data_IF_611311613899
#
_entry.id   IF_611311613899
#
_cell.length_a   1.000
_cell.length_b   1.000
_cell.length_c   1.000
_cell.angle_alpha   90.00
_cell.angle_beta   90.00
_cell.angle_gamma   90.00
#
_symmetry.space_group_name_H-M   'P 1'
#
loop_
_entity.id
_entity.type
_entity.pdbx_description
1 polymer ?
#
# COMPACT_ATOMS: atom_id res chain seq x y z
N UNK A 1 6.77 -16.33 -44.98
CA UNK A 1 7.38 -15.18 -45.13
C UNK A 1 7.10 -13.56 -44.14
N UNK A 2 7.54 -14.04 -42.99
CA UNK A 2 6.58 -13.44 -41.71
C UNK A 2 7.72 -13.09 -40.68
N UNK A 3 8.82 -13.74 -40.30
CA UNK A 3 9.70 -13.99 -39.15
C UNK A 3 11.02 -13.16 -39.43
N UNK A 4 11.16 -11.78 -40.75
CA UNK A 4 12.76 -11.60 -40.81
C UNK A 4 12.31 -10.14 -40.46
N UNK A 5 11.16 -9.47 -40.08
CA UNK A 5 11.48 -7.78 -39.61
C UNK A 5 11.29 -7.63 -38.08
N UNK A 6 11.77 -8.55 -37.16
CA UNK A 6 12.05 -8.15 -35.43
C UNK A 6 13.32 -8.42 -35.01
N UNK A 7 14.30 -8.49 -36.37
CA UNK A 7 16.15 -8.85 -35.72
C UNK A 7 16.85 -7.58 -36.09
N UNK A 8 16.36 -6.78 -36.58
CA UNK A 8 17.08 -5.56 -37.10
C UNK A 8 16.66 -4.25 -36.05
N UNK A 9 16.10 -3.88 -34.99
CA UNK A 9 15.87 -2.91 -34.09
C UNK A 9 16.53 -2.97 -32.68
N UNK A 10 17.80 -3.80 -32.67
CA UNK A 10 18.85 -4.09 -31.30
C UNK A 10 19.98 -3.69 -31.60
N UNK A 11 20.42 -3.14 -32.74
CA UNK A 11 21.82 -2.14 -32.49
C UNK A 11 21.79 -1.10 -32.98
N UNK A 12 21.52 -0.56 -31.86
CA UNK A 12 22.28 0.84 -31.44
C UNK A 12 21.38 2.10 -30.23
N UNK A 13 22.73 2.23 -29.69
CA UNK A 13 22.15 3.66 -28.57
C UNK A 13 22.01 2.97 -26.61
N UNK A 14 22.83 2.27 -26.91
CA UNK A 14 22.55 2.38 -24.84
C UNK A 14 22.83 4.01 -24.56
N UNK A 15 21.86 4.68 -24.57
CA UNK A 15 21.23 6.04 -23.90
C UNK A 15 20.84 5.28 -22.54
N UNK A 16 21.82 5.79 -22.04
CA UNK A 16 21.70 5.90 -20.55
C UNK A 16 20.62 6.88 -20.33
N UNK A 17 19.26 6.49 -20.30
CA UNK A 17 18.18 7.76 -19.91
C UNK A 17 18.96 8.20 -18.33
N UNK A 18 19.08 9.59 -17.78
CA UNK A 18 19.24 10.05 -16.89
C UNK A 18 18.23 9.68 -15.75
N UNK A 19 18.71 9.08 -14.92
CA UNK A 19 18.07 8.58 -13.61
C UNK A 19 16.84 9.40 -13.32
N UNK A 20 15.23 9.53 -13.58
CA UNK A 20 14.74 11.21 -13.19
C UNK A 20 14.77 11.04 -11.46
N UNK A 21 15.27 11.57 -11.32
CA UNK A 21 15.21 12.04 -9.58
C UNK A 21 13.40 12.43 -9.40
N UNK A 22 13.52 11.42 -8.40
CA UNK A 22 12.20 10.91 -8.31
C UNK A 22 11.65 12.34 -7.49
N UNK A 23 10.69 12.85 -7.91
CA UNK A 23 9.95 14.17 -7.40
C UNK A 23 9.34 13.37 -6.16
N UNK A 24 9.92 14.27 -4.73
CA UNK A 24 8.96 13.60 -3.53
C UNK A 24 7.83 14.31 -3.58
N UNK A 25 7.73 15.69 -4.25
CA UNK A 25 6.66 15.96 -4.81
C UNK A 25 5.29 15.54 -5.31
N UNK A 26 5.62 14.58 -6.01
CA UNK A 26 4.43 13.95 -6.41
C UNK A 26 3.07 13.00 -5.50
N UNK A 27 4.10 12.73 -4.61
CA UNK A 27 3.03 11.77 -3.54
C UNK A 27 2.33 13.35 -2.41
N UNK A 28 1.24 13.46 -2.53
CA UNK A 28 0.16 13.82 -1.96
C UNK A 28 -0.12 13.15 -0.37
N UNK A 29 -0.80 13.80 0.48
CA UNK A 29 -1.75 13.18 1.24
C UNK A 29 -3.23 14.28 1.39
N UNK A 30 -3.91 13.33 2.18
CA UNK A 30 -5.41 13.87 2.64
C UNK A 30 -6.35 13.11 1.49
N UNK A 31 -7.31 13.81 1.45
CA UNK A 31 -8.50 13.67 0.63
C UNK A 31 -8.13 15.06 -0.83
N UNK A 32 -8.86 14.75 -1.28
CA UNK A 32 -9.42 15.41 -2.43
C UNK A 32 -10.29 15.00 -3.73
N UNK A 33 -11.18 16.06 -4.54
CA UNK A 33 -12.32 15.28 -4.97
C UNK A 33 -11.63 14.02 -5.98
N UNK A 34 -12.49 13.09 -6.62
CA UNK A 34 -12.28 11.94 -6.99
C UNK A 34 -11.60 10.60 -6.21
N UNK A 35 -10.88 10.78 -5.53
CA UNK A 35 -9.80 10.63 -4.55
C UNK A 35 -10.44 8.64 -4.50
N UNK A 36 -11.72 8.75 -4.00
CA UNK A 36 -12.50 7.39 -3.53
C UNK A 36 -12.72 6.68 -4.74
N UNK A 37 -13.37 7.03 -6.01
CA UNK A 37 -13.72 6.64 -6.98
C UNK A 37 -12.29 6.27 -7.62
N UNK A 38 -11.03 6.96 -7.77
CA UNK A 38 -10.03 6.38 -8.33
C UNK A 38 -9.71 5.19 -7.74
N UNK A 39 -9.46 5.40 -6.21
CA UNK A 39 -8.66 3.93 -5.60
C UNK A 39 -9.69 3.05 -5.85
N UNK A 40 -10.80 2.92 -6.07
CA UNK A 40 -12.01 1.85 -5.92
C UNK A 40 -11.41 1.18 -7.48
N UNK A 41 -11.54 1.97 -8.92
CA UNK A 41 -11.44 1.99 -9.93
C UNK A 41 -10.00 1.23 -9.93
N UNK A 42 -8.87 1.87 -9.15
CA UNK A 42 -7.45 0.74 -9.01
C UNK A 42 -7.43 -0.92 -8.51
N UNK A 43 -8.13 -0.56 -7.69
CA UNK A 43 -8.43 -2.23 -6.95
C UNK A 43 -9.49 -3.03 -7.43
N UNK A 44 -10.27 -2.75 -8.20
CA UNK A 44 -11.35 -3.33 -9.21
C UNK A 44 -10.87 -4.07 -10.48
N UNK A 45 -9.96 -3.18 -10.77
CA UNK A 45 -9.60 -3.22 -11.86
C UNK A 45 -8.25 -4.78 -12.00
N UNK A 46 -7.51 -4.05 -10.68
CA UNK A 46 -6.57 -4.93 -10.40
C UNK A 46 -6.79 -6.33 -10.17
N UNK A 47 -7.58 -6.28 -8.86
CA UNK A 47 -8.25 -7.61 -8.42
C UNK A 47 -9.07 -8.56 -9.11
N UNK A 48 -9.99 -8.09 -10.01
CA UNK A 48 -11.02 -8.61 -11.02
C UNK A 48 -9.75 -9.52 -12.37
N UNK A 49 -8.92 -8.73 -12.59
CA UNK A 49 -7.66 -9.34 -13.16
C UNK A 49 -6.77 -10.44 -12.76
N UNK A 50 -6.52 -10.39 -11.85
CA UNK A 50 -5.66 -11.13 -10.92
C UNK A 50 -5.86 -12.03 -10.14
N UNK A 51 -7.37 -11.84 -10.12
CA UNK A 51 -7.89 -12.89 -8.41
C UNK A 51 -9.00 -12.75 -8.60
N UNK A 52 -9.90 -12.87 -10.27
CA UNK A 52 -11.25 -13.39 -9.83
C UNK A 52 -12.27 -12.36 -8.88
N UNK A 53 -11.92 -11.41 -8.33
CA UNK A 53 -12.66 -10.64 -7.20
C UNK A 53 -13.59 -9.63 -8.31
N UNK A 54 -15.12 -9.60 -8.07
CA UNK A 54 -16.20 -9.11 -8.33
C UNK A 54 -16.48 -7.55 -7.51
N UNK A 55 -17.91 -7.40 -7.98
CA UNK A 55 -18.68 -6.63 -7.45
C UNK A 55 -18.78 -6.67 -6.08
N UNK A 56 -18.91 -7.81 -5.22
CA UNK A 56 -18.73 -8.06 -3.77
C UNK A 56 -17.45 -6.92 -3.70
N UNK A 57 -16.27 -7.31 -3.46
CA UNK A 57 -15.16 -6.85 -3.66
C UNK A 57 -15.25 -5.39 -3.52
N UNK A 58 -15.32 -4.74 -5.07
CA UNK A 58 -15.58 -3.00 -5.40
C UNK A 58 -16.20 -2.62 -4.33
N UNK A 59 -17.50 -3.33 -3.78
CA UNK A 59 -18.65 -2.43 -3.17
C UNK A 59 -17.94 -2.55 -1.90
N UNK A 60 -17.47 -3.57 -1.70
CA UNK A 60 -16.76 -3.36 -0.18
C UNK A 60 -15.55 -2.38 -0.06
N UNK A 61 -14.33 -2.15 -0.59
CA UNK A 61 -13.61 -1.20 -0.77
C UNK A 61 -14.14 -0.05 -0.77
N UNK A 62 -15.54 0.10 -1.75
CA UNK A 62 -16.44 1.63 -1.61
C UNK A 62 -16.35 1.77 -0.95
N UNK A 63 -17.54 1.03 0.20
CA UNK A 63 -18.07 1.34 1.47
C UNK A 63 -17.09 1.63 2.69
N UNK A 64 -15.46 0.79 2.94
CA UNK A 64 -15.09 0.94 3.87
C UNK A 64 -13.97 2.12 3.50
N UNK A 65 -13.97 2.57 2.33
CA UNK A 65 -12.54 3.53 2.15
C UNK A 65 -13.85 5.04 2.18
N UNK A 66 -15.41 4.95 2.33
CA UNK A 66 -15.90 6.20 2.07
C UNK A 66 -16.10 6.23 3.56
N UNK A 67 -16.26 5.13 4.15
CA UNK A 67 -16.45 5.04 5.79
C UNK A 67 -15.10 5.73 6.66
N UNK A 68 -13.81 5.65 6.18
CA UNK A 68 -12.91 6.01 6.23
C UNK A 68 -12.32 7.46 5.79
N UNK A 69 -12.88 8.11 4.82
CA UNK A 69 -12.47 9.47 4.61
C UNK A 69 -13.60 10.11 5.67
N UNK A 70 -14.83 9.83 5.92
CA UNK A 70 -15.67 9.95 6.72
C UNK A 70 -14.83 10.74 8.30
N UNK A 71 -13.85 9.89 8.70
CA UNK A 71 -13.00 9.58 9.73
C UNK A 71 -11.25 10.35 9.32
N UNK A 72 -10.96 11.02 8.49
CA UNK A 72 -9.89 11.58 8.01
C UNK A 72 -9.51 12.45 8.77
N UNK A 73 -9.92 13.40 9.43
CA UNK A 73 -10.20 13.98 10.17
C UNK A 73 -9.29 13.85 11.76
N UNK A 74 -9.66 12.88 12.32
CA UNK A 74 -8.94 11.83 13.41
C UNK A 74 -7.25 12.10 13.15
N UNK A 75 -6.27 12.49 13.82
CA UNK A 75 -5.06 12.24 13.75
C UNK A 75 -3.98 11.35 13.57
N UNK A 76 -4.87 9.63 13.75
CA UNK A 76 -4.19 8.66 13.82
C UNK A 76 -4.58 8.08 12.39
N UNK A 77 -5.57 8.86 11.57
CA UNK A 77 -5.81 8.71 10.37
C UNK A 77 -5.07 9.49 9.40
N UNK A 78 -4.77 9.05 8.10
CA UNK A 78 -4.12 9.13 6.99
C UNK A 78 -4.14 8.18 5.71
N UNK A 79 -4.35 9.20 4.60
CA UNK A 79 -4.10 8.37 3.23
C UNK A 79 -3.34 9.21 2.41
N UNK A 80 -1.86 8.80 1.74
CA UNK A 80 -1.30 9.28 0.73
C UNK A 80 -1.23 8.60 -0.54
N UNK A 81 -1.46 9.57 -1.94
CA UNK A 81 -1.45 8.92 -3.03
C UNK A 81 -0.51 9.95 -3.95
N UNK A 82 0.12 8.81 -5.28
CA UNK A 82 0.82 9.37 -5.90
C UNK A 82 -0.22 9.81 -7.27
N UNK A 83 0.59 10.83 -7.69
CA UNK A 83 0.18 11.57 -8.94
C UNK A 83 0.41 11.91 -10.25
N UNK A 84 -0.31 11.44 -11.56
CA UNK A 84 1.07 11.48 -12.46
C UNK A 84 -0.02 11.70 -13.85
N UNK A 85 0.19 13.05 -14.36
CA UNK A 85 -0.69 13.25 -15.57
C UNK A 85 -2.20 13.43 -14.80
N UNK A 86 -2.03 14.05 -13.70
CA UNK A 86 -3.38 14.42 -13.69
C UNK A 86 -4.18 12.94 -12.81
N UNK A 87 -3.64 12.32 -12.77
CA UNK A 87 -4.51 10.98 -12.13
C UNK A 87 -3.40 9.92 -10.98
N UNK A 88 -4.86 9.56 -10.02
CA UNK A 88 -3.91 8.78 -9.25
C UNK A 88 -3.04 7.73 -9.97
N UNK A 89 -1.93 7.19 -9.28
CA UNK A 89 -1.53 5.96 -9.81
C UNK A 89 -1.15 5.33 -8.98
N UNK A 90 -1.27 5.78 -7.72
CA UNK A 90 -0.99 4.83 -5.97
C UNK A 90 -1.35 5.39 -4.91
N UNK A 91 -1.85 4.50 -4.50
CA UNK A 91 -2.01 5.25 -2.83
C UNK A 91 -2.00 4.28 -1.68
N UNK A 92 -2.28 4.45 -0.76
CA UNK A 92 -1.72 3.95 0.51
C UNK A 92 -2.67 4.39 1.67
N UNK A 93 -3.26 3.83 3.15
CA UNK A 93 -3.75 4.45 3.89
C UNK A 93 -3.16 4.04 5.28
N UNK A 94 -3.32 4.67 6.51
CA UNK A 94 -3.30 4.28 7.86
C UNK A 94 -4.72 4.31 8.59
N UNK A 95 -5.26 3.27 8.87
CA UNK A 95 -6.70 3.64 9.95
C UNK A 95 -6.41 3.04 11.48
N UNK A 96 -6.00 4.12 12.56
CA UNK A 96 -5.98 3.69 13.39
C UNK A 96 -6.47 3.86 14.44
N UNK A 97 -7.85 3.92 13.79
CA UNK A 97 -9.13 3.86 15.10
C UNK A 97 -9.63 2.79 14.64
N UNK A 98 -9.34 1.86 13.57
CA UNK A 98 -10.50 0.72 13.41
C UNK A 98 -10.55 -0.48 14.99
N UNK A 99 -8.99 -1.04 15.28
CA UNK A 99 -8.20 -2.03 15.89
C UNK A 99 -8.58 -2.09 17.30
N UNK A 100 -8.08 -0.79 17.65
CA UNK A 100 -8.04 -0.74 18.99
C UNK A 100 -6.36 -0.76 19.72
N UNK A 101 -6.60 -0.75 20.95
CA UNK A 101 -5.24 -1.08 22.06
C UNK A 101 -3.88 -0.62 21.21
N UNK A 102 -3.87 1.05 20.81
CA UNK A 102 -3.09 1.80 19.83
C UNK A 102 -2.51 0.67 18.57
N UNK A 103 -3.44 0.24 17.70
CA UNK A 103 -3.15 -0.65 16.84
C UNK A 103 -3.15 0.10 15.32
N UNK A 104 -2.55 0.64 14.57
CA UNK A 104 -3.36 0.98 13.49
C UNK A 104 -3.06 -0.17 12.42
N UNK A 105 -4.28 -0.09 11.32
CA UNK A 105 -4.44 -1.20 10.29
C UNK A 105 -4.08 0.13 8.81
N UNK A 106 -2.78 -0.85 7.94
CA UNK A 106 -2.56 -0.46 6.80
C UNK A 106 -3.46 -0.86 5.78
N UNK A 107 -4.00 -0.18 4.99
CA UNK A 107 -5.32 -0.39 4.19
C UNK A 107 -4.81 0.40 2.81
N UNK A 108 -5.62 -0.33 1.94
CA UNK A 108 -5.87 0.52 0.38
C UNK A 108 -4.20 0.55 -0.32
N UNK A 109 -3.59 0.21 0.01
CA UNK A 109 -2.12 -0.05 -0.93
C UNK A 109 -2.24 -0.48 -2.46
N UNK A 110 -2.03 0.09 -3.26
CA UNK A 110 -2.12 -0.23 -4.52
C UNK A 110 -1.08 0.57 -5.17
N UNK A 111 -0.79 0.36 -6.31
CA UNK A 111 -0.20 0.93 -7.30
C UNK A 111 -0.34 0.36 -8.79
N UNK A 112 -1.06 1.58 -9.71
CA UNK A 112 -1.19 1.19 -10.94
C UNK A 112 -0.05 0.57 -11.67
N UNK A 113 -0.49 -0.47 -12.73
CA UNK A 113 0.49 -1.24 -13.51
C UNK A 113 1.63 -0.37 -14.28
N UNK A 114 0.95 0.41 -14.97
CA UNK A 114 1.92 1.64 -15.55
C UNK A 114 3.04 2.07 -14.31
N UNK A 115 2.50 2.35 -13.39
CA UNK A 115 3.68 2.94 -12.22
C UNK A 115 4.17 2.15 -11.28
N UNK A 116 4.36 1.09 -11.54
CA UNK A 116 4.86 -0.32 -10.86
C UNK A 116 6.43 0.25 -11.30
N UNK A 117 7.77 -0.05 -10.67
CA UNK A 117 9.01 -0.32 -11.11
C UNK A 117 9.39 1.52 -10.65
N UNK A 118 8.52 2.47 -10.93
CA UNK A 118 8.42 3.25 -10.22
C UNK A 118 9.62 3.88 -9.09
N UNK A 119 9.11 3.04 -8.18
CA UNK A 119 8.98 3.48 -6.62
C UNK A 119 8.51 3.69 -5.62
N UNK A 120 7.16 4.25 -6.47
CA UNK A 120 6.23 4.95 -5.22
C UNK A 120 5.64 4.03 -4.47
N UNK A 121 5.87 2.28 -4.90
CA UNK A 121 5.22 1.47 -3.31
C UNK A 121 5.85 1.54 -2.00
N UNK A 122 7.21 1.60 -2.41
CA UNK A 122 8.26 1.79 -1.58
C UNK A 122 7.99 3.03 -0.64
N UNK A 123 8.17 3.98 -1.53
CA UNK A 123 8.41 5.46 -0.93
C UNK A 123 6.34 5.63 0.31
N UNK A 124 5.62 5.09 -0.88
CA UNK A 124 4.47 5.30 0.05
C UNK A 124 4.72 4.97 1.81
N UNK A 125 4.75 3.47 1.54
CA UNK A 125 4.93 2.05 2.25
C UNK A 125 5.86 2.97 3.71
N UNK A 126 6.90 3.04 3.26
CA UNK A 126 7.73 3.90 4.40
C UNK A 126 7.51 5.16 5.02
N UNK A 127 6.07 6.08 4.30
CA UNK A 127 5.47 7.00 4.67
C UNK A 127 5.07 7.06 5.80
N UNK A 128 3.64 6.18 5.37
CA UNK A 128 2.76 5.48 6.53
C UNK A 128 3.66 4.71 7.29
N UNK A 129 4.78 3.92 7.42
CA UNK A 129 5.33 3.40 8.70
C UNK A 129 5.65 4.65 9.43
N UNK A 130 6.38 5.55 8.97
CA UNK A 130 7.83 6.74 9.57
C UNK A 130 6.07 7.54 10.36
N UNK A 131 4.77 7.56 9.41
CA UNK A 131 3.65 8.52 10.23
C UNK A 131 3.05 7.26 11.69
N UNK A 132 3.20 5.65 11.47
CA UNK A 132 2.88 5.40 12.42
C UNK A 132 3.78 4.95 13.98
N UNK A 133 5.23 5.14 13.46
CA UNK A 133 6.60 5.15 14.29
C UNK A 133 6.02 6.83 15.05
N UNK A 134 5.70 7.52 14.80
CA UNK A 134 5.42 9.38 15.19
C UNK A 134 4.70 9.84 15.97
N UNK A 135 3.68 8.46 15.75
CA UNK A 135 2.46 8.84 16.80
C UNK A 135 2.37 7.86 17.58
N UNK A 136 3.41 6.40 17.81
CA UNK A 136 3.55 5.74 19.26
C UNK A 136 2.57 4.89 18.88
N UNK A 137 2.05 4.19 17.87
CA UNK A 137 1.56 3.25 17.78
C UNK A 137 2.48 2.08 18.18
N UNK A 138 1.35 0.63 18.45
CA UNK A 138 1.90 0.05 19.10
C UNK A 138 2.65 -1.32 17.95
N UNK A 139 1.86 -1.58 16.64
CA UNK A 139 2.04 -1.92 16.36
C UNK A 139 1.13 -1.59 14.79
N UNK A 140 1.64 -1.82 13.56
CA UNK A 140 0.81 -1.75 12.30
C UNK A 140 0.21 -3.20 11.87
N UNK A 141 -1.21 -3.56 11.43
CA UNK A 141 -1.58 -4.48 11.11
C UNK A 141 -1.49 -4.67 9.64
N UNK A 142 -1.70 -5.63 8.65
CA UNK A 142 -1.78 -5.80 7.10
C UNK A 142 -3.12 -7.18 7.32
N UNK A 143 -3.98 -6.86 5.83
CA UNK A 143 -4.27 -8.30 5.66
C UNK A 143 -4.14 -8.24 3.92
N UNK A 144 -3.81 -9.80 3.86
CA UNK A 144 -3.48 -9.67 2.37
C UNK A 144 -3.79 -11.72 2.08
N UNK A 145 -3.59 -11.86 0.44
CA UNK A 145 -3.36 -13.52 0.20
C UNK A 145 -2.29 -13.64 -0.20
N UNK A 146 -1.85 -14.82 -0.17
CA UNK A 146 -1.04 -15.48 -1.04
C UNK A 146 -0.98 -15.40 -2.19
N UNK A 147 0.01 -14.89 -2.93
CA UNK A 147 0.35 -15.07 -4.52
C UNK A 147 0.90 -13.29 -5.05
N UNK A 148 0.50 -12.11 -3.56
CA UNK A 148 0.96 -11.05 -3.89
C UNK A 148 2.94 -10.70 -3.89
N UNK A 149 3.53 -11.39 -3.82
CA UNK A 149 5.07 -11.51 -3.61
C UNK A 149 5.56 -10.51 -3.68
N UNK A 150 5.28 -9.77 -5.06
CA UNK A 150 5.78 -8.39 -4.83
C UNK A 150 5.48 -7.78 -3.39
N UNK A 151 4.50 -7.37 -3.24
CA UNK A 151 3.95 -6.54 -1.96
C UNK A 151 4.28 -7.29 -0.78
N UNK A 152 4.14 -8.29 -0.58
CA UNK A 152 4.89 -9.25 0.11
C UNK A 152 6.11 -8.83 0.38
N UNK A 153 7.30 -8.96 -0.40
CA UNK A 153 8.61 -8.60 -0.38
C UNK A 153 8.42 -7.40 -0.23
N UNK A 154 8.33 -5.64 -0.40
CA UNK A 154 7.99 -4.82 0.55
C UNK A 154 7.71 -4.61 1.95
N UNK A 155 7.01 -5.46 2.16
CA UNK A 155 6.33 -5.65 3.38
C UNK A 155 7.35 -6.15 4.37
N UNK A 156 7.75 -7.51 4.16
CA UNK A 156 9.22 -7.97 4.78
C UNK A 156 10.21 -7.15 5.20
N UNK A 157 10.53 -6.13 3.99
CA UNK A 157 11.68 -5.80 3.49
C UNK A 157 11.75 -4.41 4.79
N UNK A 158 10.74 -4.01 5.06
CA UNK A 158 10.38 -2.95 6.36
C UNK A 158 9.80 -3.20 7.55
N UNK A 159 10.34 -4.59 7.67
CA UNK A 159 9.97 -5.07 8.99
C UNK A 159 8.48 -5.64 9.69
N UNK A 160 7.57 -5.97 8.59
CA UNK A 160 6.19 -6.61 8.53
C UNK A 160 6.55 -8.15 8.70
N UNK A 161 6.00 -9.00 9.58
CA UNK A 161 6.27 -10.26 9.68
C UNK A 161 4.48 -10.90 9.16
N UNK A 162 4.73 -12.42 8.87
CA UNK A 162 3.99 -13.44 8.17
C UNK A 162 3.44 -13.71 9.78
N UNK A 163 1.75 -13.21 10.57
CA UNK A 163 1.85 -13.51 11.85
C UNK A 163 0.14 -14.39 11.82
N UNK A 164 -0.69 -14.93 10.63
CA UNK A 164 -1.58 -15.74 10.30
C UNK A 164 -1.15 -16.42 8.99
N UNK A 165 -1.83 -17.20 8.61
CA UNK A 165 -2.55 -17.60 7.13
C UNK A 165 -3.55 -18.59 7.17
N UNK A 166 -4.03 -18.42 7.13
CA UNK A 166 -5.23 -19.45 6.74
C UNK A 166 -6.52 -19.07 5.55
N UNK A 167 -7.33 -20.35 5.03
CA UNK A 167 -8.73 -20.03 4.23
C UNK A 167 -9.13 -19.09 4.73
N UNK A 168 -9.89 -18.49 3.84
CA UNK A 168 -11.00 -17.21 4.05
C UNK A 168 -11.50 -16.92 2.35
N UNK A 169 -12.40 -15.80 2.98
CA UNK A 169 -13.85 -15.61 1.68
C UNK A 169 -13.36 -13.82 2.28
N UNK A 170 -12.68 -13.21 2.69
CA UNK A 170 -13.25 -11.70 3.50
C UNK A 170 -13.49 -10.87 1.84
N UNK A 171 -13.07 -11.42 0.51
CA UNK A 171 -12.93 -10.29 -0.16
C UNK A 171 -14.14 -11.26 -1.50
N UNK A 172 -14.65 -11.65 -1.13
CA UNK A 172 -15.85 -12.66 -2.31
C UNK A 172 -15.60 -13.78 -2.64
N UNK A 173 -14.52 -13.96 -2.99
CA UNK A 173 -14.06 -15.04 -3.27
C UNK A 173 -12.77 -15.75 -2.07
N UNK A 174 -12.56 -17.29 -2.59
CA UNK A 174 -11.71 -18.19 -1.63
C UNK A 174 -10.43 -18.30 -1.82
N UNK A 175 -9.49 -17.61 -0.63
CA UNK A 175 -8.18 -17.30 -0.82
C UNK A 175 -7.46 -17.92 0.02
N UNK A 176 -5.96 -17.89 0.10
CA UNK A 176 -5.44 -18.57 1.37
C UNK A 176 -4.89 -16.91 2.04
N UNK A 177 -5.60 -16.46 2.90
CA UNK A 177 -5.89 -14.84 3.80
C UNK A 177 -4.39 -14.93 4.58
N UNK A 178 -3.59 -13.51 4.41
CA UNK A 178 -2.50 -13.15 4.82
C UNK A 178 -2.37 -12.39 5.92
N UNK A 179 -2.18 -12.47 7.27
CA UNK A 179 -2.32 -11.53 8.13
C UNK A 179 -0.80 -11.02 8.65
N UNK A 180 -0.50 -9.83 8.38
CA UNK A 180 1.07 -9.57 8.67
C UNK A 180 0.95 -8.40 9.37
N UNK A 181 1.81 -7.85 10.47
CA UNK A 181 2.26 -7.40 11.50
C UNK A 181 3.79 -6.49 11.85
N UNK A 182 3.86 -5.68 12.01
CA UNK A 182 4.86 -5.21 12.63
C UNK A 182 4.84 -4.07 13.59
N UNK A 183 5.87 -5.12 14.63
CA UNK A 183 5.72 -4.52 16.12
C UNK A 183 6.70 -3.14 16.13
N UNK A 184 6.30 -1.81 16.90
CA UNK A 184 6.96 -0.99 17.10
C UNK A 184 7.59 -0.56 18.68
N UNK A 185 8.90 -0.99 18.58
CA UNK A 185 9.18 -0.36 20.15
C UNK A 185 9.05 0.69 20.80
N UNK A 186 8.19 0.62 21.58
CA UNK A 186 8.44 1.87 22.59
C UNK A 186 9.50 1.73 23.31
N UNK A 187 10.08 3.67 23.46
CA UNK A 187 11.09 3.77 24.03
C UNK A 187 11.22 4.05 25.28
N UNK A 188 10.60 3.43 25.94
CA UNK A 188 10.26 3.76 27.76
C UNK A 188 10.95 3.14 28.64
N UNK A 189 11.89 2.00 28.16
CA UNK A 189 12.69 1.16 28.31
C UNK A 189 14.25 1.89 29.11
N UNK A 190 14.90 3.04 28.66
CA UNK A 190 16.33 3.55 29.00
C UNK A 190 15.60 4.13 29.82
N UNK A 191 14.75 4.75 30.67
CA UNK A 191 14.97 5.54 32.37
C UNK A 191 14.45 4.02 33.25
N UNK A 192 15.82 3.31 33.97
CA UNK A 192 15.97 2.42 34.73
C UNK A 192 17.30 3.06 35.29
N UNK A 193 16.96 3.67 36.78
CA UNK A 193 18.40 3.37 37.88
C UNK A 193 19.58 4.32 37.95
N UNK A 194 19.22 5.61 38.68
CA UNK A 194 20.47 5.69 39.20
C UNK A 194 20.24 5.23 40.77
N UNK A 195 21.07 4.08 41.04
CA UNK A 195 21.28 3.33 42.06
C UNK A 195 22.12 4.31 42.64
N UNK A 196 21.61 5.03 44.11
CA UNK A 196 22.52 5.43 45.40
C UNK A 196 23.32 4.97 45.82
#
# INVERSE_FOLDING_TARGET
>A
EGLSMYASALKEGAHTQPERRRNSDDIKFGYFPGLVGSVVEMHANFYSTYAGFGAYFERKVATELSEFIGRLSSPENQIWHARKNGQIVASISIDGNILGDNQALLRWFIVDAHARGSGFGKELLERAVSFCDQRSFTAIQLSTFRGLDAARKLYEDIGFELVGEFPGNQWGVSTMEQKFQRSIPHTDSLVANPQV
#
